data_IF_437691629437
#
_entry.id   IF_437691629437
#
_cell.length_a   1.000
_cell.length_b   1.000
_cell.length_c   1.000
_cell.angle_alpha   90.00
_cell.angle_beta   90.00
_cell.angle_gamma   90.00
#
_symmetry.space_group_name_H-M   'P 1'
#
loop_
_entity.id
_entity.type
_entity.pdbx_description
1 polymer ?
#
# COMPACT_ATOMS: atom_id res chain seq x y z
N UNK A 1 5.44 -0.49 16.15
CA UNK A 1 6.43 0.59 16.39
C UNK A 1 6.25 1.51 17.54
N UNK A 2 7.44 1.67 18.55
CA UNK A 2 7.35 2.03 19.74
C UNK A 2 6.92 3.86 20.12
N UNK A 3 7.36 4.58 19.29
CA UNK A 3 6.89 5.87 19.40
C UNK A 3 5.82 5.98 19.34
N UNK A 4 4.68 5.40 18.45
CA UNK A 4 3.43 5.31 18.30
C UNK A 4 2.64 5.14 19.78
N UNK A 5 2.97 4.43 20.66
CA UNK A 5 2.51 4.44 22.04
C UNK A 5 2.89 5.52 23.01
N UNK A 6 3.96 6.55 22.48
CA UNK A 6 4.41 7.45 23.63
C UNK A 6 3.74 8.68 23.26
N UNK A 7 2.85 8.81 22.13
CA UNK A 7 2.82 10.29 21.66
C UNK A 7 1.10 11.16 22.26
N UNK A 8 2.03 12.52 22.22
CA UNK A 8 1.00 13.30 23.20
C UNK A 8 -0.50 12.88 22.45
N UNK A 9 -1.89 13.36 23.39
CA UNK A 9 -2.82 12.48 23.23
C UNK A 9 -3.45 13.57 21.98
N UNK A 10 -3.24 14.85 21.74
CA UNK A 10 -3.35 15.51 20.52
C UNK A 10 -3.27 15.18 19.23
N UNK A 11 -1.98 15.03 19.18
CA UNK A 11 -1.24 14.19 17.89
C UNK A 11 -1.33 12.69 17.62
N UNK A 12 -1.56 11.89 18.73
CA UNK A 12 -1.98 10.60 18.27
C UNK A 12 -3.90 10.89 17.55
N UNK A 13 -4.38 12.10 18.07
CA UNK A 13 -5.86 11.93 17.62
C UNK A 13 -5.53 12.39 15.90
N UNK A 14 -4.98 13.01 15.57
CA UNK A 14 -4.31 13.57 14.26
C UNK A 14 -4.02 12.49 13.66
N UNK A 15 -3.44 11.43 13.64
CA UNK A 15 -2.68 10.43 13.25
C UNK A 15 -3.99 9.24 13.30
N UNK A 16 -4.72 9.32 14.07
CA UNK A 16 -5.98 8.35 13.73
C UNK A 16 -7.11 9.05 12.92
N UNK A 17 -7.13 10.68 13.10
CA UNK A 17 -8.19 10.87 12.20
C UNK A 17 -7.80 10.55 10.88
N UNK A 18 -6.38 10.93 10.66
CA UNK A 18 -5.63 10.71 9.25
C UNK A 18 -5.71 9.22 8.77
N UNK A 19 -6.49 8.13 9.41
CA UNK A 19 -6.96 6.79 9.10
C UNK A 19 -5.64 5.93 9.46
N UNK A 20 -4.67 6.43 10.13
CA UNK A 20 -3.10 5.39 10.36
C UNK A 20 -3.31 4.51 11.80
N UNK A 21 -4.40 5.08 12.53
CA UNK A 21 -4.48 3.85 13.65
C UNK A 21 -4.16 2.80 13.60
N UNK A 22 -5.53 2.17 13.18
CA UNK A 22 -5.19 0.77 12.87
C UNK A 22 -3.57 0.22 12.53
N UNK A 23 -3.81 0.61 11.31
CA UNK A 23 -2.43 0.35 10.37
C UNK A 23 -1.07 0.41 11.32
N UNK A 24 -0.86 1.42 12.30
CA UNK A 24 0.16 1.17 13.47
C UNK A 24 -0.23 0.64 14.27
N UNK A 25 -1.05 0.29 14.91
CA UNK A 25 -1.53 -0.63 15.85
C UNK A 25 -1.39 -2.13 15.69
N UNK A 26 -1.21 -2.43 14.14
CA UNK A 26 -0.95 -3.73 13.72
C UNK A 26 -0.12 -4.16 13.11
N UNK A 27 0.50 -3.75 13.33
CA UNK A 27 1.83 -3.55 12.54
C UNK A 27 3.21 -4.85 13.00
N UNK A 28 3.89 -5.55 12.11
CA UNK A 28 4.21 -6.92 12.87
C UNK A 28 5.14 -6.16 13.84
N UNK A 29 5.79 -7.14 15.12
CA UNK A 29 6.59 -7.56 15.75
C UNK A 29 7.81 -8.24 15.15
N UNK A 30 8.87 -7.82 13.96
CA UNK A 30 9.88 -8.62 13.74
C UNK A 30 9.74 -9.73 13.04
N UNK A 31 8.98 -10.34 13.33
CA UNK A 31 8.69 -11.79 12.38
C UNK A 31 8.03 -11.81 10.65
N UNK A 32 9.52 -11.50 9.95
CA UNK A 32 8.77 -11.95 8.51
C UNK A 32 8.79 -12.86 7.95
N UNK A 33 8.57 -13.23 7.37
CA UNK A 33 9.26 -14.49 6.13
C UNK A 33 9.39 -14.01 4.75
N UNK A 34 11.37 -13.64 4.69
CA UNK A 34 11.46 -12.93 3.31
C UNK A 34 11.18 -14.06 2.01
N UNK A 35 10.78 -14.89 2.55
CA UNK A 35 11.31 -16.39 1.52
C UNK A 35 10.13 -16.17 0.58
N UNK A 36 8.87 -15.89 1.01
CA UNK A 36 7.58 -16.33 -0.08
C UNK A 36 7.91 -14.93 -0.65
N UNK A 37 8.00 -13.61 -0.25
CA UNK A 37 8.10 -12.12 -1.30
C UNK A 37 9.54 -12.49 -2.19
N UNK A 38 10.36 -13.27 -2.06
CA UNK A 38 11.51 -13.42 -2.78
C UNK A 38 10.62 -14.51 -4.02
N UNK A 39 10.06 -15.54 -3.44
CA UNK A 39 9.45 -16.00 -4.78
C UNK A 39 8.61 -15.54 -5.40
N UNK A 40 7.25 -14.79 -5.09
CA UNK A 40 6.27 -13.87 -6.01
C UNK A 40 7.06 -12.55 -6.72
N UNK A 41 8.49 -12.42 -5.96
CA UNK A 41 9.09 -11.35 -7.11
C UNK A 41 9.69 -11.88 -8.40
N UNK A 42 9.97 -13.13 -8.26
CA UNK A 42 10.08 -14.19 -9.65
C UNK A 42 9.41 -14.04 -10.82
N UNK A 43 8.14 -13.28 -10.27
CA UNK A 43 6.86 -13.70 -10.78
C UNK A 43 6.04 -12.41 -11.29
N UNK A 44 6.92 -11.25 -11.05
CA UNK A 44 6.73 -9.92 -10.92
C UNK A 44 7.01 -9.61 -12.47
N UNK A 45 6.29 -8.73 -12.96
CA UNK A 45 6.15 -8.22 -14.69
C UNK A 45 5.91 -6.16 -14.12
N UNK A 46 7.54 -6.03 -14.28
CA UNK A 46 7.24 -4.48 -14.73
C UNK A 46 6.51 -4.30 -15.89
N UNK A 47 6.66 -4.96 -16.45
CA UNK A 47 6.00 -4.28 -17.59
C UNK A 47 4.32 -4.54 -17.60
N UNK A 48 3.66 -4.78 -16.68
CA UNK A 48 2.52 -4.68 -16.71
C UNK A 48 2.30 -3.89 -15.32
N UNK A 49 3.10 -4.43 -14.05
CA UNK A 49 2.91 -4.60 -12.55
C UNK A 49 2.05 -5.40 -12.38
N UNK A 50 2.23 -6.80 -12.93
CA UNK A 50 1.57 -7.54 -12.25
C UNK A 50 2.19 -8.99 -11.97
N UNK A 51 1.82 -9.92 -11.32
CA UNK A 51 2.63 -11.25 -11.10
C UNK A 51 1.90 -12.00 -12.48
N UNK A 52 2.61 -12.75 -12.71
CA UNK A 52 2.42 -13.52 -13.70
C UNK A 52 2.23 -14.97 -13.24
N UNK A 53 1.33 -16.14 -12.71
CA UNK A 53 0.93 -16.65 -12.70
C UNK A 53 0.45 -18.03 -13.32
N UNK A 54 0.23 -19.30 -12.92
CA UNK A 54 -0.20 -20.23 -14.17
C UNK A 54 -1.29 -20.23 -14.59
N UNK A 55 -2.33 -19.48 -14.19
CA UNK A 55 -3.66 -19.77 -14.39
C UNK A 55 -3.96 -17.76 -15.28
N UNK A 56 -3.23 -17.21 -15.10
CA UNK A 56 -3.01 -15.68 -15.38
C UNK A 56 -2.86 -14.71 -14.66
N UNK A 57 -3.07 -12.92 -14.94
CA UNK A 57 -2.12 -12.27 -14.60
C UNK A 57 -3.25 -11.72 -12.76
N UNK A 58 -2.06 -11.50 -11.34
CA UNK A 58 -2.86 -10.95 -11.06
C UNK A 58 -1.59 -9.86 -10.09
N UNK A 59 -2.34 -8.97 -9.56
CA UNK A 59 -1.91 -8.18 -8.61
C UNK A 59 -2.53 -7.30 -7.03
N UNK A 60 -1.48 -6.85 -6.49
CA UNK A 60 -2.38 -6.37 -5.17
C UNK A 60 -2.92 -5.20 -5.99
N UNK A 61 -4.82 -5.37 -5.41
CA UNK A 61 -5.70 -4.67 -6.04
C UNK A 61 -5.67 -3.23 -4.86
N UNK A 62 -6.12 -1.74 -5.29
CA UNK A 62 -6.41 -0.85 -4.35
C UNK A 62 -7.09 -1.40 -3.25
N UNK A 63 -7.82 -2.12 -3.13
CA UNK A 63 -8.83 -3.01 -2.23
C UNK A 63 -8.28 -3.88 -1.34
N UNK A 64 -7.59 -4.90 -1.94
CA UNK A 64 -6.06 -5.75 -1.08
C UNK A 64 -5.82 -5.23 -0.43
N UNK A 65 -4.50 -4.22 -1.07
CA UNK A 65 -3.81 -3.02 0.01
C UNK A 65 -4.56 -2.51 1.25
N UNK A 66 -5.87 -2.14 1.01
CA UNK A 66 -6.59 -0.94 1.96
C UNK A 66 -7.29 -2.07 2.93
N UNK A 67 -8.06 -3.28 2.35
CA UNK A 67 -8.37 -4.48 3.54
C UNK A 67 -6.87 -5.16 4.67
N UNK A 68 -6.04 -4.65 3.66
CA UNK A 68 -4.63 -5.51 4.38
C UNK A 68 -4.23 -4.80 5.81
N UNK A 69 -4.16 -3.73 5.37
CA UNK A 69 -3.44 -2.24 6.00
C UNK A 69 -4.30 -1.77 6.71
N UNK A 70 -5.19 -1.50 6.55
CA UNK A 70 -6.01 -0.27 6.75
C UNK A 70 -6.03 1.43 6.78
N UNK A 71 -5.01 1.27 5.68
CA UNK A 71 -4.94 2.50 4.61
C UNK A 71 -5.49 2.40 3.56
N UNK A 72 -6.39 3.49 3.27
CA UNK A 72 -7.16 3.56 1.97
C UNK A 72 -6.71 4.10 1.08
N UNK A 73 -6.65 3.76 0.20
CA UNK A 73 -6.47 4.10 -1.64
C UNK A 73 -7.58 4.53 -2.28
N UNK A 74 -7.10 6.04 -2.19
CA UNK A 74 -7.84 7.27 -3.20
C UNK A 74 -7.79 8.41 -2.04
N UNK A 75 -8.24 9.19 -2.88
CA UNK A 75 -8.07 10.51 -2.25
C UNK A 75 -7.24 11.84 -3.38
N UNK A 76 -7.02 13.39 -2.61
CA UNK A 76 -6.43 13.95 -3.73
C UNK A 76 -4.64 13.55 -3.67
N UNK A 77 -4.46 13.80 -4.74
CA UNK A 77 -3.15 13.59 -5.09
C UNK A 77 -1.78 14.58 -4.43
N UNK A 78 -1.00 13.65 -4.20
CA UNK A 78 -0.16 14.34 -2.75
C UNK A 78 0.65 15.83 -3.61
N UNK A 79 0.36 16.77 -3.17
CA UNK A 79 1.64 17.56 -3.58
C UNK A 79 3.17 17.77 -3.85
N UNK A 80 3.89 16.68 -4.68
CA UNK A 80 5.00 16.51 -4.30
C UNK A 80 5.91 18.13 -4.58
N UNK A 81 6.84 18.63 -4.09
CA UNK A 81 7.74 19.63 -4.36
C UNK A 81 8.85 18.93 -3.85
N UNK A 82 9.86 19.05 -4.87
CA UNK A 82 10.69 18.61 -5.23
C UNK A 82 11.96 20.24 -4.60
N UNK A 83 11.48 20.95 -4.79
CA UNK A 83 12.21 22.23 -4.26
C UNK A 83 12.08 22.81 -2.73
N UNK A 84 11.14 21.68 -1.92
CA UNK A 84 11.90 21.91 -0.07
C UNK A 84 12.72 21.81 -0.07
N UNK A 85 13.91 21.25 -1.12
CA UNK A 85 15.11 20.79 -0.09
C UNK A 85 16.26 22.19 -0.55
N UNK A 86 15.89 23.38 -0.93
CA UNK A 86 16.26 24.51 -1.40
C UNK A 86 15.70 25.79 -0.19
N UNK A 87 14.72 25.30 0.12
CA UNK A 87 14.08 25.98 1.48
C UNK A 87 13.87 25.52 2.66
N UNK A 88 15.40 26.05 3.09
CA UNK A 88 15.78 25.68 4.57
C UNK A 88 14.88 26.24 5.76
N UNK A 89 14.46 27.32 5.58
CA UNK A 89 13.43 28.14 6.30
C UNK A 89 12.16 27.88 6.71
N UNK A 90 11.92 27.45 5.06
CA UNK A 90 10.26 26.64 5.32
C UNK A 90 10.79 24.76 6.13
N UNK A 91 11.66 24.48 5.63
CA UNK A 91 11.93 23.18 6.58
C UNK A 91 11.79 23.23 7.95
N UNK A 92 12.26 24.09 8.81
CA UNK A 92 12.40 24.94 9.82
C UNK A 92 11.19 25.38 11.01
N UNK A 93 10.01 26.19 9.77
CA UNK A 93 9.16 26.56 9.98
C UNK A 93 8.21 25.34 10.24
N UNK A 94 8.49 24.25 9.04
CA UNK A 94 7.04 23.33 8.91
C UNK A 94 7.43 22.13 10.43
N UNK A 95 8.83 21.68 10.64
CA UNK A 95 9.67 21.02 11.60
C UNK A 95 10.41 21.19 12.65
N UNK A 96 10.19 22.81 12.91
CA UNK A 96 10.87 22.83 14.41
C UNK A 96 12.22 22.92 14.11
N UNK A 97 13.14 22.29 13.07
CA UNK A 97 14.80 22.38 13.05
C UNK A 97 14.66 22.44 11.58
N UNK A 98 16.27 22.26 11.34
CA UNK A 98 16.68 21.60 9.81
C UNK A 98 17.42 20.57 10.19
N UNK A 99 16.96 19.47 9.54
CA UNK A 99 17.93 18.42 9.08
C UNK A 99 19.26 18.17 8.52
N UNK A 100 20.38 17.83 9.40
CA UNK A 100 21.87 17.84 8.03
C UNK A 100 21.49 17.60 7.16
N UNK A 101 20.66 16.97 6.73
CA UNK A 101 20.70 16.22 4.62
C UNK A 101 19.34 17.35 4.14
N UNK A 102 19.01 18.02 4.92
CA UNK A 102 17.51 19.18 3.95
C UNK A 102 17.79 19.39 2.78
N UNK A 103 18.91 19.44 2.49
CA UNK A 103 19.66 20.31 1.30
C UNK A 103 19.50 18.78 0.20
N UNK A 104 19.80 17.52 0.07
CA UNK A 104 19.41 16.25 -0.23
C UNK A 104 18.70 16.03 -0.69
N UNK A 105 17.21 16.99 -0.03
CA UNK A 105 15.66 16.60 -0.39
C UNK A 105 15.41 15.39 0.47
N UNK A 106 16.08 14.73 1.54
CA UNK A 106 15.76 13.74 2.36
C UNK A 106 16.00 13.62 3.63
N UNK A 107 15.40 12.99 4.50
CA UNK A 107 15.43 12.47 6.29
C UNK A 107 15.90 11.60 6.34
N UNK A 108 16.77 11.42 7.18
CA UNK A 108 16.88 9.53 7.95
C UNK A 108 15.72 9.90 8.76
N UNK A 109 14.73 8.36 8.87
CA UNK A 109 14.22 8.70 9.91
C UNK A 109 14.35 8.28 11.16
N UNK A 110 15.78 7.90 11.58
CA UNK A 110 16.46 7.86 12.86
C UNK A 110 17.16 9.32 13.40
N UNK A 111 17.20 10.05 12.45
CA UNK A 111 17.52 11.26 12.46
C UNK A 111 15.96 11.90 13.04
N UNK A 112 14.87 12.15 12.39
CA UNK A 112 13.67 12.30 13.11
C UNK A 112 13.49 11.67 14.85
N UNK A 113 13.66 10.79 14.84
CA UNK A 113 13.60 10.03 16.21
C UNK A 113 14.40 10.62 16.98
N UNK A 114 15.57 10.29 16.56
CA UNK A 114 16.54 10.84 17.74
C UNK A 114 16.08 12.68 18.29
N UNK A 115 15.79 13.17 17.48
CA UNK A 115 15.41 14.87 17.74
C UNK A 115 14.14 15.07 18.67
N UNK A 116 13.08 14.02 18.36
CA UNK A 116 11.85 14.20 19.22
C UNK A 116 12.09 13.36 20.32
N UNK A 117 12.18 12.12 20.61
CA UNK A 117 12.16 10.84 21.11
C UNK A 117 11.77 11.30 22.70
N UNK A 118 12.75 12.03 22.77
CA UNK A 118 12.92 12.82 24.34
C UNK A 118 12.72 14.11 24.31
N UNK A 119 12.40 14.88 23.69
CA UNK A 119 12.04 16.18 23.94
C UNK A 119 10.90 16.70 24.61
N UNK A 120 10.75 17.64 25.22
CA UNK A 120 9.30 17.85 26.03
C UNK A 120 8.67 18.45 25.13
N UNK A 121 7.61 18.33 25.01
CA UNK A 121 6.39 19.19 23.89
C UNK A 121 5.71 19.53 25.27
N UNK A 122 5.27 20.97 25.15
CA UNK A 122 4.18 21.81 25.76
C UNK A 122 2.79 21.31 24.98
N UNK A 123 2.28 20.65 25.25
CA UNK A 123 0.36 20.02 25.13
C UNK A 123 -0.36 21.26 24.57
N UNK A 124 0.32 22.86 25.38
CA UNK A 124 -0.48 23.87 25.17
C UNK A 124 0.09 24.82 24.33
N UNK A 125 1.01 24.42 23.53
CA UNK A 125 1.68 24.81 22.15
C UNK A 125 1.25 24.27 20.89
N UNK A 126 0.55 24.69 19.85
CA UNK A 126 0.12 24.19 18.86
C UNK A 126 1.06 24.02 18.14
N UNK A 127 2.31 25.30 18.14
CA UNK A 127 2.97 24.94 17.01
C UNK A 127 3.83 23.91 17.25
N UNK A 128 4.73 23.82 18.31
CA UNK A 128 5.19 22.61 18.84
C UNK A 128 4.47 21.09 18.37
N UNK A 129 3.07 21.20 18.52
CA UNK A 129 2.40 19.54 18.55
C UNK A 129 2.47 19.60 17.03
N UNK A 130 1.89 20.96 16.06
CA UNK A 130 2.39 20.78 14.85
C UNK A 130 3.27 20.16 14.19
N UNK A 131 4.25 20.68 14.72
CA UNK A 131 5.86 20.12 14.48
C UNK A 131 6.16 18.83 14.90
N UNK A 132 5.72 18.43 15.83
CA UNK A 132 6.00 16.89 16.45
C UNK A 132 5.27 16.25 15.30
N UNK A 133 3.74 16.25 15.25
CA UNK A 133 3.32 15.34 13.68
C UNK A 133 3.15 15.40 12.80
N UNK A 134 3.81 16.58 11.93
CA UNK A 134 4.94 16.45 10.59
C UNK A 134 5.41 15.62 10.65
N UNK A 135 6.82 15.73 11.58
CA UNK A 135 7.81 14.70 11.95
C UNK A 135 7.24 13.39 12.43
N UNK A 136 6.05 13.30 12.59
CA UNK A 136 6.09 12.08 13.07
C UNK A 136 5.32 10.97 11.63
N UNK A 137 4.33 12.02 11.20
CA UNK A 137 4.15 11.66 9.76
C UNK A 137 5.12 11.16 8.82
N UNK A 138 5.96 12.07 8.52
CA UNK A 138 7.37 11.33 7.84
C UNK A 138 8.37 10.47 8.43
N UNK A 139 8.20 10.41 10.16
CA UNK A 139 9.00 9.05 10.55
C UNK A 139 7.95 8.02 9.87
N UNK A 140 7.02 7.87 10.22
CA UNK A 140 6.15 6.51 10.07
C UNK A 140 6.37 6.34 8.70
N UNK A 141 6.08 6.97 7.84
CA UNK A 141 5.93 7.17 6.50
C UNK A 141 7.14 6.58 5.77
N UNK A 142 8.34 7.13 5.92
CA UNK A 142 9.82 6.77 5.96
C UNK A 142 10.33 5.54 6.53
N UNK A 143 9.34 4.70 7.55
CA UNK A 143 9.72 3.43 7.96
C UNK A 143 8.61 2.36 7.48
N UNK A 144 7.46 2.68 7.14
CA UNK A 144 6.55 1.72 6.57
C UNK A 144 6.43 2.45 4.98
N UNK A 145 5.04 3.02 4.51
CA UNK A 145 4.65 3.09 3.25
C UNK A 145 5.55 3.29 2.33
N UNK A 146 6.77 4.32 2.69
CA UNK A 146 7.45 5.10 1.76
C UNK A 146 9.10 4.65 2.26
N UNK A 147 9.13 3.42 2.69
CA UNK A 147 10.38 3.43 3.37
C UNK A 147 11.32 2.76 2.18
N UNK A 148 12.85 2.61 1.96
CA UNK A 148 13.39 2.51 0.96
C UNK A 148 14.69 1.78 1.79
N UNK A 149 15.67 1.46 1.30
CA UNK A 149 17.06 0.71 1.30
C UNK A 149 18.01 1.78 1.77
N UNK A 150 17.47 2.81 2.32
CA UNK A 150 18.89 4.04 2.71
C UNK A 150 18.27 4.46 4.06
N UNK A 151 16.79 4.05 4.49
CA UNK A 151 15.88 4.50 5.45
C UNK A 151 15.88 5.98 5.89
N UNK A 152 15.46 6.56 4.45
CA UNK A 152 15.45 8.02 4.21
C UNK A 152 13.62 8.01 3.99
N UNK A 153 13.34 9.50 4.39
CA UNK A 153 11.76 9.73 3.78
C UNK A 153 12.57 11.36 2.80
N UNK A 154 11.92 11.10 1.33
CA UNK A 154 12.17 12.24 0.85
C UNK A 154 10.76 13.31 1.51
N UNK A 155 11.68 14.30 1.34
CA UNK A 155 11.05 15.78 1.84
C UNK A 155 9.72 16.59 1.13
N UNK A 156 10.15 15.93 -0.14
CA UNK A 156 8.72 16.38 -1.28
C UNK A 156 7.24 16.21 -0.95
N UNK A 157 7.53 15.15 0.00
CA UNK A 157 5.70 15.24 0.95
C UNK A 157 5.64 16.02 1.91
N UNK A 158 6.47 17.01 1.94
CA UNK A 158 6.36 18.29 3.37
C UNK A 158 4.61 18.97 2.80
N UNK A 159 4.98 19.60 2.23
CA UNK A 159 3.25 20.46 1.46
C UNK A 159 2.26 19.72 1.89
N UNK A 160 1.96 18.04 1.88
CA UNK A 160 0.90 17.33 2.22
C UNK A 160 0.33 17.38 3.59
N UNK A 161 1.57 18.12 4.58
CA UNK A 161 1.84 17.64 5.60
C UNK A 161 1.47 18.83 6.85
N UNK A 162 1.47 19.86 6.16
CA UNK A 162 1.69 21.02 6.07
C UNK A 162 0.37 21.45 7.15
N UNK A 163 -1.08 21.59 6.36
CA UNK A 163 -2.32 21.49 6.98
C UNK A 163 -2.42 20.01 7.73
N UNK A 164 -2.36 19.50 9.32
CA UNK A 164 -1.89 18.47 9.85
C UNK A 164 -3.75 18.22 9.63
N UNK A 165 -4.73 18.87 9.56
CA UNK A 165 -6.29 18.38 9.90
C UNK A 165 -6.34 18.05 8.13
N UNK A 166 -5.56 18.47 6.94
CA UNK A 166 -6.28 18.01 6.03
C UNK A 166 -5.26 16.55 5.49
N UNK A 167 -4.08 16.47 6.02
CA UNK A 167 -3.34 15.02 6.10
C UNK A 167 -4.78 13.80 5.54
N UNK A 168 -5.64 13.85 6.41
CA UNK A 168 -6.45 12.45 5.82
C UNK A 168 -7.12 12.72 4.22
N UNK A 169 -6.89 14.02 3.70
CA UNK A 169 -7.26 14.23 2.22
C UNK A 169 -6.75 13.48 2.03
N UNK A 170 -5.19 13.16 1.24
CA UNK A 170 -4.45 13.15 0.58
C UNK A 170 -4.43 11.52 0.71
N UNK A 171 -3.95 10.63 -1.10
CA UNK A 171 -3.90 9.47 -1.47
C UNK A 171 -2.73 8.54 -0.84
N UNK A 172 -2.19 8.50 0.62
CA UNK A 172 -0.85 7.88 1.29
C UNK A 172 -1.33 6.51 0.72
N UNK A 173 -2.17 5.73 0.81
CA UNK A 173 -2.19 4.48 0.51
C UNK A 173 -1.94 4.00 -1.31
N UNK A 174 -2.31 5.03 -2.20
CA UNK A 174 -1.44 5.14 -3.32
C UNK A 174 -0.10 5.18 -3.49
N UNK A 175 0.30 6.14 -2.80
CA UNK A 175 1.57 6.27 -2.31
C UNK A 175 2.91 5.27 -1.55
N UNK A 176 1.71 4.45 -0.79
CA UNK A 176 2.05 3.26 -0.27
C UNK A 176 2.25 2.43 -1.36
N UNK A 177 1.22 2.07 -2.37
CA UNK A 177 1.54 0.60 -3.20
C UNK A 177 2.54 1.33 -4.71
N UNK A 178 2.38 2.70 -4.85
CA UNK A 178 3.43 2.98 -6.11
C UNK A 178 5.04 2.57 -5.87
N UNK A 179 5.34 2.91 -4.38
CA UNK A 179 6.45 2.47 -3.39
C UNK A 179 7.02 0.95 -3.54
N UNK A 180 5.74 0.06 -3.19
CA UNK A 180 5.45 -1.29 -3.57
C UNK A 180 6.21 -1.97 -4.89
N UNK A 181 5.44 -1.00 -5.86
CA UNK A 181 5.79 -1.46 -7.25
C UNK A 181 7.33 -0.99 -7.70
N UNK A 182 7.51 0.35 -7.03
CA UNK A 182 8.82 0.61 -7.56
C UNK A 182 9.78 -0.96 -7.36
N UNK A 183 9.76 -1.23 -6.23
CA UNK A 183 11.02 -2.06 -5.35
C UNK A 183 10.57 -3.61 -5.91
N UNK A 184 9.22 -3.93 -5.99
CA UNK A 184 8.79 -5.19 -6.70
C UNK A 184 9.63 -5.28 -8.43
N UNK A 185 9.32 -4.09 -9.33
CA UNK A 185 10.42 -4.14 -10.35
C UNK A 185 11.97 -3.75 -10.62
N UNK A 186 12.14 -3.34 -9.41
CA UNK A 186 13.54 -3.30 -9.34
C UNK A 186 14.20 -4.47 -8.51
N UNK A 187 13.52 -5.73 -7.86
CA UNK A 187 14.15 -6.58 -7.58
C UNK A 187 13.85 -7.63 -8.84
N UNK A 188 12.93 -7.37 -9.24
CA UNK A 188 12.88 -8.92 -10.68
C UNK A 188 13.64 -8.37 -11.73
N UNK A 189 13.95 -7.09 -11.64
CA UNK A 189 15.30 -6.99 -12.78
C UNK A 189 16.63 -7.11 -11.97
N UNK A 190 16.77 -7.53 -10.49
CA UNK A 190 17.97 -7.21 -9.88
C UNK A 190 18.54 -6.24 -9.96
N UNK A 191 18.27 -4.77 -9.78
CA UNK A 191 18.73 -3.37 -9.36
C UNK A 191 18.97 -3.46 -8.52
N UNK A 192 17.93 -4.05 -7.42
CA UNK A 192 18.26 -4.31 -5.80
C UNK A 192 17.61 -5.32 -5.46
N UNK A 193 19.00 -5.56 -4.28
CA UNK A 193 18.37 -6.91 -3.48
C UNK A 193 17.14 -7.04 -2.31
N UNK A 194 16.77 -6.11 -2.18
CA UNK A 194 15.73 -5.49 -1.30
C UNK A 194 14.39 -4.75 -1.37
N UNK A 195 13.71 -5.58 -1.01
CA UNK A 195 12.23 -4.51 -1.24
C UNK A 195 11.75 -3.29 0.22
N UNK A 196 11.58 -2.48 -0.55
CA UNK A 196 10.85 -1.27 0.21
C UNK A 196 9.63 -1.15 0.07
N UNK A 197 8.84 -0.01 0.99
CA UNK A 197 7.75 0.26 1.26
C UNK A 197 7.10 -0.90 2.32
N UNK A 198 6.40 -0.78 2.77
CA UNK A 198 5.32 -1.85 3.37
C UNK A 198 5.20 -3.30 2.82
N UNK A 199 6.55 -3.82 2.35
CA UNK A 199 6.58 -5.08 2.29
C UNK A 199 6.12 -6.32 2.63
N UNK A 200 5.69 -6.47 3.89
CA UNK A 200 4.97 -7.58 4.75
C UNK A 200 3.91 -7.70 4.10
N UNK A 201 3.09 -6.91 3.69
CA UNK A 201 2.09 -6.91 2.88
C UNK A 201 1.69 -7.82 1.50
N UNK A 202 2.67 -8.29 1.38
CA UNK A 202 3.02 -9.69 0.17
C UNK A 202 3.11 -10.27 0.24
N UNK A 203 3.02 -10.52 1.83
CA UNK A 203 3.26 -11.95 2.11
C UNK A 203 1.54 -12.49 3.13
N UNK A 204 1.15 -11.27 3.55
CA UNK A 204 -0.59 -10.90 4.15
C UNK A 204 -1.13 -11.91 2.59
N UNK A 205 -1.14 -10.86 1.44
CA UNK A 205 -1.67 -10.63 -0.06
C UNK A 205 -1.78 -12.68 -0.43
N UNK A 206 -0.52 -13.20 -0.24
CA UNK A 206 -0.39 -14.41 -0.51
C UNK A 206 -0.93 -15.32 0.93
N UNK A 207 -1.03 -15.08 1.50
CA UNK A 207 -1.82 -15.69 2.47
C UNK A 207 -3.15 -15.72 2.61
N UNK A 208 -3.78 -14.74 2.24
CA UNK A 208 -5.46 -14.59 2.20
C UNK A 208 -5.59 -14.84 0.89
N UNK A 209 -5.07 -14.48 -0.10
CA UNK A 209 -5.46 -14.88 -1.60
C UNK A 209 -5.03 -16.00 -2.00
N UNK A 210 -3.73 -16.27 -2.34
CA UNK A 210 -2.94 -17.34 -2.72
C UNK A 210 -3.17 -18.71 -1.75
N UNK A 211 -3.37 -18.45 -0.28
CA UNK A 211 -3.45 -19.00 0.72
C UNK A 211 -2.31 -20.12 0.94
N UNK A 212 -1.06 -19.43 1.21
CA UNK A 212 0.38 -19.91 1.14
C UNK A 212 1.12 -19.33 2.48
N UNK A 213 0.05 -19.63 3.38
CA UNK A 213 0.48 -19.50 5.04
C UNK A 213 1.54 -20.62 4.97
N UNK A 214 2.67 -20.20 5.62
CA UNK A 214 3.81 -21.19 6.76
C UNK A 214 3.11 -21.31 7.97
N UNK A 215 1.62 -20.74 8.28
CA UNK A 215 1.37 -20.59 9.28
C UNK A 215 -0.34 -21.23 9.31
N UNK A 216 -0.64 -22.00 10.46
CA UNK A 216 -1.48 -22.62 11.15
C UNK A 216 -1.77 -20.92 12.31
N UNK A 217 -3.23 -20.63 12.37
CA UNK A 217 -3.52 -19.82 13.24
C UNK A 217 -4.10 -20.52 14.12
N UNK A 218 -3.72 -20.05 15.74
CA UNK A 218 -4.69 -20.06 16.64
C UNK A 218 -5.97 -20.08 17.05
N UNK A 219 -6.90 -19.06 16.39
CA UNK A 219 -8.42 -19.10 15.90
C UNK A 219 -7.93 -18.25 14.20
N UNK A 220 -9.21 -18.98 13.52
CA UNK A 220 -9.34 -18.45 12.19
C UNK A 220 -10.39 -17.63 12.11
N UNK A 221 -10.17 -16.36 12.84
CA UNK A 221 -10.78 -15.56 12.54
C UNK A 221 -11.34 -14.48 11.23
N UNK A 222 -12.13 -14.81 10.11
CA UNK A 222 -12.00 -14.63 9.18
C UNK A 222 -12.18 -13.05 8.56
N UNK A 223 -13.58 -12.33 9.79
CA UNK A 223 -14.14 -11.58 9.84
C UNK A 223 -13.37 -10.06 10.26
N UNK A 224 -12.07 -10.01 9.77
CA UNK A 224 -11.61 -8.85 11.17
C UNK A 224 -11.27 -8.10 9.80
N UNK A 225 -10.60 -6.29 10.55
CA UNK A 225 -9.65 -5.53 9.34
C UNK A 225 -9.16 -5.00 10.63
N UNK A 226 -8.02 -4.49 10.34
CA UNK A 226 -6.80 -5.09 8.62
C UNK A 226 -6.81 -6.19 8.95
N UNK A 227 -6.91 -6.65 8.01
CA UNK A 227 -6.02 -8.73 8.04
C UNK A 227 -4.80 -8.40 8.36
N UNK A 228 -4.08 -7.44 8.31
CA UNK A 228 -2.84 -8.29 9.09
C UNK A 228 -2.88 -8.74 10.85
N UNK A 229 -4.26 -8.20 10.82
CA UNK A 229 -3.97 -8.11 12.51
C UNK A 229 -3.75 -10.03 12.79
N UNK A 230 -4.62 -11.05 11.43
CA UNK A 230 -4.62 -11.90 11.55
C UNK A 230 -3.49 -12.57 11.81
N UNK A 231 -2.50 -12.36 11.24
CA UNK A 231 -0.83 -12.87 11.20
C UNK A 231 -0.47 -12.29 11.54
N UNK A 232 -0.30 -11.37 12.96
CA UNK A 232 0.01 -11.12 13.80
C UNK A 232 0.55 -12.27 14.62
N UNK A 233 2.40 -12.30 14.91
CA UNK A 233 2.88 -13.31 15.84
C UNK A 233 2.01 -13.89 16.79
N UNK A 234 1.18 -12.87 17.95
CA UNK A 234 0.45 -13.52 18.80
C UNK A 234 -0.58 -14.37 18.42
N UNK A 235 -0.96 -14.48 17.43
CA UNK A 235 -2.25 -15.12 16.81
C UNK A 235 -1.24 -16.60 15.86
N UNK A 236 -0.41 -16.28 15.34
CA UNK A 236 0.25 -17.88 15.06
C UNK A 236 0.23 -19.00 16.04
N UNK A 237 -0.08 -20.34 15.68
CA UNK A 237 -0.10 -21.55 16.71
C UNK A 237 1.24 -21.76 16.39
N UNK A 238 1.71 -22.53 15.39
CA UNK A 238 2.85 -23.10 14.55
C UNK A 238 3.31 -22.64 13.37
N UNK A 239 4.41 -22.85 13.17
CA UNK A 239 4.91 -22.92 11.44
C UNK A 239 4.81 -24.19 10.88
N UNK A 240 4.14 -24.29 9.93
CA UNK A 240 4.03 -25.42 8.61
C UNK A 240 5.64 -25.80 7.95
N UNK A 241 6.26 -26.93 7.83
CA UNK A 241 7.35 -27.16 7.19
C UNK A 241 7.13 -28.08 5.75
N UNK A 242 7.96 -27.92 4.89
CA UNK A 242 8.82 -26.71 4.97
C UNK A 242 8.35 -25.45 4.54
N UNK A 243 9.29 -24.45 4.60
CA UNK A 243 9.24 -22.94 4.91
C UNK A 243 10.17 -22.02 3.47
N UNK A 244 10.74 -22.57 2.91
CA UNK A 244 11.85 -22.44 1.93
C UNK A 244 11.74 -21.79 0.82
N UNK A 245 12.53 -20.94 -0.08
CA UNK A 245 12.11 -20.48 -1.11
C UNK A 245 11.64 -21.44 -2.63
N UNK A 246 12.22 -22.95 -2.36
CA UNK A 246 12.21 -23.52 -3.08
C UNK A 246 10.63 -23.79 -3.39
N UNK A 247 10.17 -24.07 -1.59
CA UNK A 247 8.88 -24.82 -1.40
C UNK A 247 7.93 -23.66 -1.57
N UNK A 248 8.00 -22.41 -1.33
CA UNK A 248 7.35 -21.31 -2.46
C UNK A 248 7.05 -21.16 -3.98
N UNK A 249 8.39 -21.37 -4.37
CA UNK A 249 8.54 -21.75 -5.47
C UNK A 249 7.33 -22.59 -6.62
N UNK A 250 7.84 -23.82 -6.02
CA UNK A 250 7.15 -25.15 -6.35
C UNK A 250 5.33 -24.72 -5.69
N UNK A 251 4.84 -24.25 -5.12
CA UNK A 251 3.89 -23.78 -4.50
C UNK A 251 3.15 -22.78 -5.52
N UNK A 252 3.69 -21.62 -5.87
CA UNK A 252 3.36 -20.91 -6.86
C UNK A 252 2.95 -21.34 -8.14
N UNK A 253 4.19 -22.34 -8.76
CA UNK A 253 4.47 -22.99 -9.87
C UNK A 253 2.51 -24.42 -10.09
N UNK A 254 1.98 -24.72 -8.84
CA UNK A 254 1.36 -25.28 -9.28
C UNK A 254 0.30 -25.09 -8.41
N UNK A 255 0.45 -23.51 -8.13
CA UNK A 255 -1.59 -23.02 -7.96
C UNK A 255 -2.10 -23.05 -9.02
N UNK A 256 -3.18 -23.40 -8.61
CA UNK A 256 -4.72 -23.83 -9.64
C UNK A 256 -5.78 -22.88 -8.96
N UNK A 257 -5.95 -22.28 -9.96
CA UNK A 257 -7.23 -20.98 -9.68
C UNK A 257 -8.44 -21.55 -8.84
N UNK A 258 -8.71 -22.96 -8.38
CA UNK A 258 -9.98 -23.09 -8.16
C UNK A 258 -9.54 -23.33 -6.17
N UNK A 259 -8.34 -23.01 -5.78
CA UNK A 259 -7.29 -23.09 -4.91
C UNK A 259 -7.33 -21.57 -4.15
N UNK A 260 -7.67 -20.48 -4.98
CA UNK A 260 -7.77 -19.26 -4.27
C UNK A 260 -8.94 -19.12 -3.98
N UNK A 261 -8.67 -17.59 -3.13
CA UNK A 261 -9.67 -16.84 -2.56
C UNK A 261 -10.20 -15.92 -3.34
N UNK A 262 -10.70 -16.09 -4.33
CA UNK A 262 -10.88 -14.40 -4.91
C UNK A 262 -12.04 -13.81 -4.36
N UNK A 263 -12.42 -14.42 -3.15
CA UNK A 263 -13.19 -13.35 -2.45
C UNK A 263 -12.62 -13.17 -1.18
N UNK A 264 -11.47 -12.53 -0.64
CA UNK A 264 -10.82 -12.15 0.64
C UNK A 264 -11.76 -11.42 1.66
N UNK A 265 -12.30 -10.38 0.93
CA UNK A 265 -12.39 -9.07 1.71
C UNK A 265 -14.59 -9.58 1.45
N UNK A 266 -15.33 -10.43 1.28
CA UNK A 266 -17.05 -9.96 1.18
C UNK A 266 -17.81 -10.36 1.76
N UNK A 267 -17.82 -10.78 2.90
CA UNK A 267 -18.48 -10.94 3.86
C UNK A 267 -18.73 -10.13 5.20
N UNK A 268 -17.84 -8.91 4.91
CA UNK A 268 -18.10 -7.76 5.97
C UNK A 268 -18.26 -6.69 5.43
N UNK A 269 -19.47 -5.84 5.83
CA UNK A 269 -19.51 -4.43 5.70
C UNK A 269 -18.31 -3.84 5.79
N UNK A 270 -17.95 -2.86 4.72
CA UNK A 270 -16.64 -2.51 4.50
C UNK A 270 -16.98 -0.96 4.71
N UNK A 271 -15.86 -0.72 5.94
CA UNK A 271 -15.76 0.78 6.44
C UNK A 271 -16.16 1.92 5.10
N UNK A 272 -17.09 2.95 5.11
CA UNK A 272 -17.28 3.97 4.46
C UNK A 272 -16.20 4.66 3.85
N UNK A 273 -14.76 4.59 4.51
CA UNK A 273 -13.40 5.11 3.91
C UNK A 273 -12.81 4.37 2.90
N UNK A 274 -12.81 2.94 3.19
CA UNK A 274 -12.48 2.08 2.23
C UNK A 274 -13.61 2.15 0.72
N UNK A 275 -14.74 2.50 0.66
CA UNK A 275 -15.42 2.68 -0.91
C UNK A 275 -14.73 2.53 -1.73
N UNK A 276 -13.84 3.91 -1.61
CA UNK A 276 -13.08 4.73 -2.99
C UNK A 276 -12.24 3.68 -3.01
N UNK A 277 -11.98 2.84 -2.28
CA UNK A 277 -10.11 2.04 -3.05
C UNK A 277 -11.13 0.53 -3.39
N UNK A 278 -12.56 0.14 -3.31
CA UNK A 278 -13.12 -0.63 -3.59
C UNK A 278 -13.73 -0.16 -5.08
N UNK A 279 -13.99 1.40 -5.48
CA UNK A 279 -14.17 1.73 -6.64
C UNK A 279 -13.00 1.74 -7.54
N UNK A 280 -12.20 2.03 -7.30
CA UNK A 280 -10.59 2.21 -7.58
C UNK A 280 -10.12 0.93 -8.19
N UNK A 281 -10.52 -0.32 -7.89
CA UNK A 281 -10.00 -1.87 -8.03
C UNK A 281 -10.70 -1.99 -9.22
N UNK A 282 -11.81 -1.65 -9.70
CA UNK A 282 -12.31 -1.91 -11.47
C UNK A 282 -12.18 -1.13 -11.98
N UNK A 283 -10.34 0.35 -11.60
CA UNK A 283 -10.11 0.90 -12.71
C UNK A 283 -8.62 0.83 -13.43
N UNK A 284 -8.22 1.62 -14.16
CA UNK A 284 -6.90 2.18 -14.70
C UNK A 284 -6.33 3.10 -13.88
N UNK A 285 -5.50 2.85 -12.87
CA UNK A 285 -5.09 3.84 -12.14
C UNK A 285 -3.75 4.33 -12.06
N UNK A 286 -3.04 5.57 -11.89
CA UNK A 286 -1.95 5.44 -11.91
C UNK A 286 -1.96 6.01 -10.75
N UNK A 287 -0.41 5.32 -9.84
CA UNK A 287 0.17 5.14 -8.63
C UNK A 287 0.56 6.45 -8.62
N UNK A 288 1.07 7.74 -7.99
CA UNK A 288 1.79 8.15 -7.50
C UNK A 288 2.43 8.42 -6.24
N UNK A 289 4.09 8.02 -6.70
CA UNK A 289 5.05 8.46 -5.23
C UNK A 289 5.70 9.06 -5.51
N UNK A 290 6.49 9.04 -4.21
CA UNK A 290 8.53 9.52 -4.63
C UNK A 290 9.47 9.21 -5.00
N UNK A 291 9.27 8.33 -6.06
CA UNK A 291 10.02 7.44 -6.55
C UNK A 291 9.71 7.02 -7.83
N UNK A 292 8.30 7.93 -8.80
CA UNK A 292 7.62 8.01 -9.48
C UNK A 292 6.26 6.95 -9.70
N UNK A 293 5.67 7.18 -10.72
CA UNK A 293 3.81 6.81 -11.22
C UNK A 293 4.29 5.65 -11.61
N UNK A 294 3.05 4.87 -11.19
CA UNK A 294 3.16 3.09 -11.79
C UNK A 294 1.57 2.73 -11.83
N UNK A 295 1.51 2.63 -13.25
CA UNK A 295 -0.37 2.18 -13.16
C UNK A 295 -0.32 1.03 -12.62
N UNK A 296 -1.86 1.02 -12.14
CA UNK A 296 -2.47 -0.36 -11.43
C UNK A 296 -3.54 -0.75 -12.57
N UNK A 297 -3.41 -1.96 -13.31
CA UNK A 297 -4.23 -2.20 -14.80
C UNK A 297 -5.65 -3.28 -14.44
N UNK A 298 -6.59 -2.40 -13.79
CA UNK A 298 -7.58 -3.33 -13.21
C UNK A 298 -8.33 -3.75 -14.17
N UNK A 299 -8.13 -4.05 -15.23
CA UNK A 299 -8.78 -4.31 -16.52
C UNK A 299 -8.03 -6.10 -17.09
N UNK A 300 -6.50 -5.93 -16.32
CA UNK A 300 -5.69 -6.86 -16.54
C UNK A 300 -6.11 -7.70 -15.45
N UNK A 301 -6.58 -7.51 -14.47
CA UNK A 301 -6.88 -8.55 -13.17
C UNK A 301 -7.93 -8.78 -13.27
N UNK A 302 -9.32 -9.00 -13.94
CA UNK A 302 -10.70 -8.71 -14.51
C UNK A 302 -10.86 -10.44 -12.87
N UNK A 303 -9.96 -11.61 -12.72
CA UNK A 303 -10.64 -12.09 -11.84
C UNK A 303 -10.85 -11.73 -10.37
N UNK A 304 -9.51 -10.93 -10.13
CA UNK A 304 -9.44 -10.27 -9.06
C UNK A 304 -10.37 -9.02 -8.63
N UNK A 305 -11.00 -8.41 -10.10
CA UNK A 305 -11.91 -7.66 -9.85
C UNK A 305 -13.62 -8.12 -9.46
N UNK A 306 -14.11 -9.05 -10.15
CA UNK A 306 -15.25 -9.93 -10.29
C UNK A 306 -15.13 -11.24 -9.94
N UNK A 307 -14.57 -11.63 -9.17
CA UNK A 307 -14.48 -12.48 -8.24
C UNK A 307 -14.48 -14.22 -8.62
N UNK A 308 -13.23 -14.19 -9.81
CA UNK A 308 -12.67 -15.29 -10.77
C UNK A 308 -13.21 -15.29 -11.92
N UNK A 309 -14.37 -14.42 -12.25
CA UNK A 309 -14.99 -14.55 -13.50
C UNK A 309 -13.33 -14.47 -14.68
N UNK A 310 -12.88 -14.99 -15.55
CA UNK A 310 -12.46 -15.52 -16.57
C UNK A 310 -12.14 -14.19 -17.92
N UNK A 311 -11.22 -13.63 -18.13
CA UNK A 311 -11.44 -12.65 -19.68
C UNK A 311 -9.86 -14.03 -20.18
N UNK A 312 -10.83 -14.34 -21.50
CA UNK A 312 -10.43 -15.03 -22.70
C UNK A 312 -8.90 -14.57 -22.80
N UNK A 313 -8.25 -12.88 -22.80
CA UNK A 313 -6.96 -12.39 -22.80
C UNK A 313 -6.80 -10.95 -22.43
N UNK A 314 -6.17 -11.11 -21.51
CA UNK A 314 -6.12 -9.57 -20.88
C UNK A 314 -5.56 -8.59 -22.11
N UNK A 315 -6.17 -7.22 -21.78
CA UNK A 315 -6.00 -6.67 -22.64
C UNK A 315 -4.94 -5.40 -23.06
N UNK A 316 -4.12 -5.15 -24.16
CA UNK A 316 -3.07 -4.93 -24.06
C UNK A 316 -3.11 -3.39 -22.64
N UNK A 317 -1.46 -3.18 -22.51
CA UNK A 317 -1.10 -2.36 -21.60
C UNK A 317 -0.94 -0.98 -22.08
N UNK A 318 -1.19 0.22 -21.51
CA UNK A 318 -1.23 1.49 -21.90
C UNK A 318 0.50 1.74 -22.78
N UNK A 319 0.08 2.37 -23.95
CA UNK A 319 1.62 2.99 -24.65
C UNK A 319 2.38 3.60 -23.42
N UNK A 320 1.93 4.63 -22.75
CA UNK A 320 2.91 5.15 -21.75
C UNK A 320 3.08 4.26 -20.72
N UNK A 321 3.14 3.41 -20.34
CA UNK A 321 3.66 2.28 -19.44
C UNK A 321 4.80 2.59 -18.88
N UNK A 322 6.04 3.12 -19.57
CA UNK A 322 7.21 3.80 -18.84
C UNK A 322 7.64 4.66 -19.32
N UNK A 323 6.68 5.66 -19.46
CA UNK A 323 6.49 7.27 -19.64
C UNK A 323 5.63 8.11 -18.83
N UNK A 324 5.07 7.48 -18.32
CA UNK A 324 4.31 8.29 -17.03
C UNK A 324 4.84 9.12 -16.52
N UNK A 325 5.90 9.51 -16.04
CA UNK A 325 6.29 11.00 -16.40
C UNK A 325 5.82 12.36 -16.92
N UNK A 326 5.62 11.75 -18.18
CA UNK A 326 5.44 12.95 -19.41
C UNK A 326 4.26 12.76 -19.26
N UNK A 327 3.06 12.48 -18.84
CA UNK A 327 1.41 12.42 -18.13
C UNK A 327 1.46 13.88 -17.26
N UNK A 328 0.91 14.57 -18.09
CA UNK A 328 0.29 16.07 -17.47
C UNK A 328 -0.77 16.43 -17.88
N UNK A 329 -1.66 17.61 -17.10
CA UNK A 329 -2.74 17.95 -17.70
C UNK A 329 -4.21 17.16 -17.09
N UNK A 330 -4.85 17.40 -17.86
CA UNK A 330 -6.19 16.76 -17.47
C UNK A 330 -6.08 15.11 -17.68
N UNK A 331 -5.00 14.78 -18.40
CA UNK A 331 -4.61 13.21 -18.90
C UNK A 331 -4.20 12.95 -17.50
N UNK A 332 -3.51 13.32 -17.32
CA UNK A 332 -3.34 13.12 -15.42
C UNK A 332 -4.09 13.32 -14.40
N UNK A 333 -4.90 13.99 -14.46
CA UNK A 333 -5.92 14.08 -13.57
C UNK A 333 -7.23 12.81 -13.60
N UNK A 334 -6.92 12.16 -14.76
CA UNK A 334 -8.27 11.57 -15.15
C UNK A 334 -7.90 10.58 -14.81
N UNK A 335 -6.42 9.94 -14.74
CA UNK A 335 -5.62 8.74 -14.44
C UNK A 335 -5.16 8.63 -12.99
N UNK A 336 -5.12 10.18 -12.47
CA UNK A 336 -4.92 9.90 -11.16
C UNK A 336 -5.71 9.87 -10.21
N UNK A 337 -7.09 10.01 -10.51
CA UNK A 337 -8.69 9.52 -10.08
C UNK A 337 -9.54 7.90 -10.40
N UNK A 338 -8.61 7.21 -11.70
CA UNK A 338 -9.08 6.10 -12.01
C UNK A 338 -9.82 5.93 -13.04
N UNK A 339 -9.30 5.95 -14.53
CA UNK A 339 -10.44 5.84 -15.39
C UNK A 339 -11.11 4.63 -15.19
N UNK A 340 -12.42 4.55 -15.68
CA UNK A 340 -12.95 3.16 -15.77
C UNK A 340 -12.46 2.00 -16.81
N UNK A 341 -12.61 1.06 -16.33
CA UNK A 341 -12.57 0.08 -17.07
C UNK A 341 -13.88 -0.10 -18.62
N UNK A 342 -13.39 0.36 -19.28
CA UNK A 342 -14.30 0.88 -20.77
C UNK A 342 -14.74 -0.62 -21.00
N UNK A 343 -16.23 -0.68 -21.05
CA UNK A 343 -16.80 -2.07 -21.49
C UNK A 343 -16.57 -2.56 -22.80
N UNK A 344 -15.30 -2.84 -22.51
CA UNK A 344 -14.61 -3.49 -24.31
C UNK A 344 -14.91 -4.56 -24.35
N UNK A 345 -16.06 -5.30 -23.72
CA UNK A 345 -17.01 -5.98 -24.43
C UNK A 345 -18.09 -5.66 -23.72
N UNK A 346 -19.36 -5.97 -24.14
CA UNK A 346 -20.88 -6.29 -23.77
C UNK A 346 -21.05 -7.83 -23.20
N UNK A 347 -19.65 -7.99 -22.99
CA UNK A 347 -20.44 -9.95 -22.75
C UNK A 347 -19.57 -9.83 -21.14
N UNK A 348 -18.96 -9.00 -20.79
CA UNK A 348 -18.52 -8.97 -18.98
C UNK A 348 -19.81 -8.56 -18.39
N UNK A 349 -20.65 -7.26 -18.84
CA UNK A 349 -21.50 -6.93 -17.68
C UNK A 349 -22.61 -7.66 -17.90
N UNK A 350 -23.02 -8.73 -18.98
CA UNK A 350 -23.63 -9.73 -18.74
C UNK A 350 -23.59 -10.76 -17.12
N UNK A 351 -22.03 -11.31 -17.22
CA UNK A 351 -21.76 -12.21 -15.89
C UNK A 351 -21.77 -11.23 -15.02
N UNK A 352 -21.40 -9.90 -14.93
CA UNK A 352 -21.68 -8.92 -13.47
C UNK A 352 -22.98 -8.67 -12.70
N UNK A 353 -23.75 -8.93 -13.59
CA UNK A 353 -25.35 -8.28 -13.18
C UNK A 353 -26.07 -9.57 -13.34
N UNK A 354 -25.63 -11.28 -13.63
CA UNK A 354 -25.88 -11.98 -12.56
C UNK A 354 -25.54 -12.29 -11.47
N UNK A 355 -24.43 -11.67 -10.63
CA UNK A 355 -23.97 -11.71 -9.82
C UNK A 355 -24.58 -10.85 -8.71
N UNK A 356 -24.64 -9.71 -8.80
CA UNK A 356 -25.62 -8.91 -8.14
C UNK A 356 -26.97 -9.50 -7.78
N UNK A 357 -27.44 -10.46 -8.37
CA UNK A 357 -29.10 -11.00 -8.13
C UNK A 357 -28.36 -12.21 -7.40
N UNK A 358 -27.58 -12.76 -7.58
CA UNK A 358 -26.92 -13.82 -6.36
C UNK A 358 -26.79 -13.00 -4.97
N UNK A 359 -26.00 -11.96 -4.92
CA UNK A 359 -25.84 -11.45 -3.80
C UNK A 359 -27.17 -10.90 -2.96
N UNK A 360 -28.24 -10.80 -3.71
CA UNK A 360 -29.64 -10.42 -3.41
C UNK A 360 -30.40 -11.29 -3.25
N UNK A 361 -30.14 -12.92 -3.66
CA UNK A 361 -30.78 -14.03 -3.13
C UNK A 361 -30.50 -14.66 -1.81
N UNK A 362 -29.20 -14.18 -1.11
CA UNK A 362 -29.00 -14.76 -0.09
C UNK A 362 -29.39 -13.66 1.35
N UNK A 363 -30.35 -12.67 1.44
CA UNK A 363 -30.66 -12.02 2.23
C UNK A 363 -31.78 -12.65 2.92
#
# INVERSE_FOLDING_TARGET
MEWWKRLPRKVAAKVVIAGFGDFLTHLPVADRDRKLPVALVERWWDSTNSFHLPFGEMTLTPLDFTCITGVAVGGLPIPWDYNVRENANYIKEQLGWVPAFASAGAIRVTDIFSFYKDKAIDENDDVQLAHLTRAFFLYMLGRTLLSNTAETIHLCCLPALEDVDRIVDFNWGGAGMATLYRFMSAVSRRRTKSLGGYSFIWEVWAYEILQLSPYKLKQDERDVLPKMWRWRSCNRASRQSPSTVEHFRRAIDTINQENLNWLPFPAMTLPSRYLKSKELTATRLLLDGPMGRFYYLGERVIRQVYAGVCAKQPPHRPSDMYNTDTISGNTLHDVLDGLPIANETNDFLHVATQWEGVCNSYM
#
